data_IF_703131878685
#
_entry.id   IF_703131878685
#
_cell.length_a   1.000
_cell.length_b   1.000
_cell.length_c   1.000
_cell.angle_alpha   90.00
_cell.angle_beta   90.00
_cell.angle_gamma   90.00
#
_symmetry.space_group_name_H-M   'P 1'
#
loop_
_entity.id
_entity.type
_entity.pdbx_description
1 polymer ?
#
# COMPACT_ATOMS: atom_id res chain seq x y z
N UNK A 1 20.91 -7.83 -14.58
CA UNK A 1 19.70 -8.08 -14.39
C UNK A 1 19.67 -8.96 -13.29
N UNK A 2 19.53 -9.04 -11.95
CA UNK A 2 19.20 -10.04 -10.90
C UNK A 2 18.17 -8.99 -10.06
N UNK A 3 17.13 -8.91 -10.51
CA UNK A 3 15.92 -8.41 -9.70
C UNK A 3 15.45 -9.58 -8.29
N UNK A 4 16.15 -10.16 -7.76
CA UNK A 4 15.85 -11.16 -7.38
C UNK A 4 15.47 -11.02 -5.69
N UNK A 5 16.10 -9.53 -4.84
CA UNK A 5 15.14 -9.01 -3.76
C UNK A 5 13.87 -8.10 -4.30
N UNK A 6 13.31 -7.79 -5.35
CA UNK A 6 12.15 -6.78 -5.52
C UNK A 6 11.27 -7.22 -4.66
N UNK A 7 10.67 -8.40 -4.40
CA UNK A 7 9.51 -9.06 -3.85
C UNK A 7 9.95 -9.63 -2.06
N UNK A 8 11.21 -9.24 -1.28
CA UNK A 8 11.10 -9.79 -0.05
C UNK A 8 10.66 -8.59 0.42
N UNK A 9 10.98 -7.04 0.26
CA UNK A 9 10.38 -6.13 1.21
C UNK A 9 9.10 -5.89 1.11
N UNK A 10 8.43 -5.48 2.61
CA UNK A 10 6.92 -4.81 2.05
C UNK A 10 6.91 -3.33 1.83
N UNK A 11 8.41 -3.17 2.55
CA UNK A 11 8.05 -1.40 1.99
C UNK A 11 8.96 -1.15 0.74
N UNK A 12 8.28 -0.22 0.08
CA UNK A 12 9.69 0.44 -1.03
C UNK A 12 10.42 1.35 -0.84
N UNK A 13 11.01 2.21 -2.02
CA UNK A 13 11.93 2.93 -2.14
C UNK A 13 11.54 4.43 -1.84
N UNK A 14 9.92 4.57 -1.97
CA UNK A 14 9.51 5.58 -0.95
C UNK A 14 9.45 5.86 0.40
N UNK A 15 9.60 4.76 1.00
CA UNK A 15 9.88 4.53 2.32
C UNK A 15 10.93 4.69 3.17
N UNK A 16 12.32 4.43 2.20
CA UNK A 16 13.79 4.79 2.69
C UNK A 16 14.06 5.93 2.19
N UNK A 17 13.52 6.66 1.06
CA UNK A 17 13.97 8.23 0.96
C UNK A 17 13.40 9.39 1.87
N UNK A 18 11.87 8.55 2.28
CA UNK A 18 11.07 9.60 3.21
C UNK A 18 11.64 9.50 4.63
N UNK A 19 12.69 8.54 5.64
CA UNK A 19 12.73 8.21 6.32
C UNK A 19 14.28 8.77 6.40
N UNK A 20 15.15 9.08 4.88
CA UNK A 20 16.66 9.91 5.08
C UNK A 20 16.09 10.76 5.21
N UNK A 21 15.01 11.38 4.64
CA UNK A 21 14.67 13.29 4.46
C UNK A 21 14.40 13.69 6.32
N UNK A 22 13.41 12.98 6.65
CA UNK A 22 13.21 12.77 8.15
C UNK A 22 14.00 12.81 9.14
N UNK A 23 15.29 12.30 8.97
CA UNK A 23 16.52 11.66 9.56
C UNK A 23 17.20 12.92 9.76
N UNK A 24 16.98 13.83 8.60
CA UNK A 24 17.39 15.46 8.29
C UNK A 24 17.11 16.97 8.81
N UNK A 25 15.81 16.98 8.38
CA UNK A 25 15.19 17.59 8.45
C UNK A 25 14.53 17.97 9.86
N UNK A 26 14.51 16.97 10.82
CA UNK A 26 14.48 17.33 12.37
C UNK A 26 12.63 17.43 12.68
N UNK A 27 11.93 17.53 11.86
CA UNK A 27 10.47 17.67 11.94
C UNK A 27 10.06 17.09 13.29
N UNK A 28 10.48 15.42 13.40
CA UNK A 28 10.13 14.75 13.90
C UNK A 28 10.88 14.19 14.77
N UNK A 29 10.69 13.77 16.47
CA UNK A 29 10.99 13.34 17.26
C UNK A 29 12.14 12.61 17.37
N UNK A 30 11.23 11.47 16.38
CA UNK A 30 11.83 10.07 16.15
C UNK A 30 13.32 9.82 15.90
N UNK A 31 14.00 10.95 15.42
CA UNK A 31 15.88 10.99 15.03
C UNK A 31 16.67 11.80 16.25
N UNK A 32 15.99 12.42 17.24
CA UNK A 32 16.15 13.45 17.74
C UNK A 32 17.01 13.02 19.21
N UNK A 33 18.33 13.19 19.68
CA UNK A 33 19.11 12.92 20.67
C UNK A 33 20.20 11.63 19.90
N UNK A 34 21.10 11.36 21.11
CA UNK A 34 22.09 10.43 20.76
C UNK A 34 21.82 8.94 21.80
N UNK A 35 21.05 8.85 22.78
CA UNK A 35 20.72 7.59 23.54
C UNK A 35 19.10 7.87 23.72
N UNK A 36 18.67 7.09 24.46
CA UNK A 36 17.63 7.03 24.74
C UNK A 36 17.39 7.68 26.16
N UNK A 37 18.32 7.75 26.91
CA UNK A 37 18.44 8.75 27.98
C UNK A 37 18.29 10.59 27.76
N UNK A 38 18.67 10.41 26.55
CA UNK A 38 18.67 11.97 26.48
C UNK A 38 17.49 12.13 25.94
N UNK A 39 16.60 11.17 24.91
CA UNK A 39 15.10 11.40 24.79
C UNK A 39 14.38 11.17 25.48
N UNK A 40 13.99 11.14 27.13
CA UNK A 40 13.56 11.05 28.20
C UNK A 40 13.81 12.49 28.84
N UNK A 41 15.23 12.94 29.13
CA UNK A 41 15.73 13.80 29.55
C UNK A 41 14.77 14.99 29.11
N UNK A 42 14.76 15.29 27.56
CA UNK A 42 14.24 15.98 26.26
C UNK A 42 13.01 15.89 26.81
N UNK A 43 12.05 14.87 26.85
CA UNK A 43 10.66 14.75 26.76
C UNK A 43 10.01 14.84 25.63
N UNK A 44 10.67 13.63 25.06
CA UNK A 44 10.63 13.88 22.96
C UNK A 44 9.03 13.41 23.32
N UNK A 45 8.58 12.14 23.79
CA UNK A 45 7.46 11.63 23.56
C UNK A 45 5.93 12.81 23.93
N UNK A 46 6.49 13.62 24.49
CA UNK A 46 5.51 14.56 25.27
C UNK A 46 5.63 16.11 23.88
N UNK A 47 6.76 16.35 23.56
CA UNK A 47 6.61 17.59 23.16
C UNK A 47 7.26 17.77 21.49
N UNK A 48 6.72 16.56 20.84
CA UNK A 48 7.18 15.89 19.49
C UNK A 48 6.27 14.82 19.29
N UNK A 49 6.02 15.01 17.59
CA UNK A 49 5.41 14.18 17.07
C UNK A 49 6.48 12.78 16.75
N UNK A 50 5.61 11.61 16.32
CA UNK A 50 6.52 10.39 15.96
C UNK A 50 6.10 10.27 14.35
N UNK A 51 7.58 10.18 13.23
CA UNK A 51 7.53 10.37 12.37
C UNK A 51 6.50 8.69 11.54
N UNK A 52 6.72 7.79 12.95
CA UNK A 52 5.95 6.87 12.64
C UNK A 52 4.41 6.70 12.02
N UNK A 53 4.21 7.66 13.36
CA UNK A 53 2.39 7.84 13.40
C UNK A 53 1.77 8.74 12.07
N UNK A 54 3.00 9.54 11.46
CA UNK A 54 2.85 9.98 10.17
C UNK A 54 2.32 9.38 8.91
N UNK A 55 3.76 7.89 8.74
CA UNK A 55 4.32 7.29 7.93
C UNK A 55 3.17 6.17 7.82
N UNK A 56 2.27 5.87 9.27
CA UNK A 56 1.40 4.68 8.96
C UNK A 56 -0.09 5.39 8.20
N UNK A 57 -0.28 6.53 8.37
CA UNK A 57 -1.33 7.33 8.01
C UNK A 57 -1.32 7.18 6.41
N UNK A 58 -0.23 7.17 6.02
CA UNK A 58 0.55 6.89 4.40
C UNK A 58 0.74 5.62 3.97
N UNK A 59 0.70 4.42 4.35
CA UNK A 59 1.42 3.65 4.44
C UNK A 59 0.82 2.52 3.18
N UNK A 60 -0.11 2.98 2.41
CA UNK A 60 0.19 2.51 1.15
C UNK A 60 1.10 3.29 -0.36
N UNK A 61 1.39 4.19 0.25
CA UNK A 61 2.43 5.12 -0.55
C UNK A 61 3.67 4.12 -0.57
N UNK A 62 4.11 3.35 1.33
CA UNK A 62 5.09 3.28 1.02
C UNK A 62 5.13 1.38 0.82
N UNK A 63 3.95 1.15 0.73
CA UNK A 63 4.36 -0.69 0.18
C UNK A 63 4.39 -1.00 -0.68
N UNK A 64 4.95 -2.17 -0.86
CA UNK A 64 5.61 -2.85 -2.55
C UNK A 64 4.77 -3.53 -2.59
N UNK A 65 3.79 -3.33 -4.16
CA UNK A 65 2.75 -4.20 -4.71
C UNK A 65 3.62 -5.62 -5.12
N UNK A 66 4.58 -5.58 -5.08
CA UNK A 66 5.74 -7.36 -5.65
C UNK A 66 5.22 -7.85 -4.35
N UNK A 67 5.45 -7.39 -3.31
CA UNK A 67 6.19 -8.09 -2.01
C UNK A 67 5.33 -9.62 -1.94
N UNK A 68 6.22 -10.32 -1.62
CA UNK A 68 5.46 -11.64 -1.76
C UNK A 68 6.32 -12.32 -0.52
N UNK A 69 5.53 -12.31 1.05
CA UNK A 69 6.01 -13.16 2.08
C UNK A 69 6.84 -14.59 2.10
N UNK A 70 6.12 -15.53 1.21
CA UNK A 70 6.13 -16.76 0.97
C UNK A 70 7.13 -17.10 -0.54
N UNK A 71 7.70 -15.91 -1.14
CA UNK A 71 8.69 -16.21 -2.06
C UNK A 71 10.12 -16.61 -2.38
N UNK A 72 10.71 -15.59 -0.81
CA UNK A 72 11.89 -16.32 -0.65
C UNK A 72 12.01 -16.86 0.99
N UNK A 73 13.54 -17.26 1.00
CA UNK A 73 13.44 -18.54 2.36
C UNK A 73 13.72 -17.01 3.44
N UNK A 74 13.67 -17.60 4.51
CA UNK A 74 13.63 -16.73 5.57
C UNK A 74 15.12 -16.16 5.74
N UNK A 75 16.42 -16.77 5.08
CA UNK A 75 17.34 -15.87 5.46
C UNK A 75 17.54 -15.31 3.42
N UNK A 76 17.77 -14.12 3.21
CA UNK A 76 18.28 -13.55 2.49
C UNK A 76 19.68 -13.67 2.02
N UNK A 77 20.25 -13.66 0.84
CA UNK A 77 21.69 -14.10 0.85
C UNK A 77 21.99 -12.72 -0.58
N UNK A 78 22.19 -11.47 -0.46
CA UNK A 78 22.46 -10.72 -1.19
C UNK A 78 23.79 -11.24 -2.09
N UNK A 79 23.76 -10.64 -2.89
CA UNK A 79 25.11 -10.78 -4.00
C UNK A 79 25.89 -9.86 -3.97
N UNK A 80 27.14 -9.71 -3.06
CA UNK A 80 28.16 -8.85 -3.00
C UNK A 80 29.53 -8.50 -4.17
N UNK A 81 28.92 -9.33 -5.15
CA UNK A 81 29.91 -8.39 -6.66
C UNK A 81 29.80 -7.19 -6.63
N UNK A 82 31.06 -6.55 -7.15
CA UNK A 82 30.83 -5.10 -7.54
C UNK A 82 29.97 -4.77 -8.78
N UNK A 83 29.72 -5.58 -9.47
CA UNK A 83 28.55 -5.50 -10.87
C UNK A 83 27.29 -6.14 -10.01
N UNK A 84 26.96 -6.08 -9.10
CA UNK A 84 25.64 -6.71 -8.01
C UNK A 84 25.46 -5.59 -7.40
N UNK A 85 25.63 -4.37 -6.63
CA UNK A 85 25.99 -3.34 -6.49
C UNK A 85 25.15 -2.57 -7.15
N UNK A 86 24.78 -1.28 -7.06
CA UNK A 86 23.87 -0.49 -8.19
C UNK A 86 24.10 1.05 -7.60
N UNK A 87 24.69 2.28 -8.11
CA UNK A 87 24.19 3.45 -7.49
C UNK A 87 23.10 4.07 -7.88
N UNK A 88 23.02 4.38 -6.49
CA UNK A 88 21.11 4.70 -5.60
C UNK A 88 20.74 6.10 -6.26
N UNK A 89 20.51 6.00 -7.58
CA UNK A 89 20.13 7.06 -8.34
C UNK A 89 19.20 8.03 -7.64
N UNK A 90 18.00 7.19 -7.31
CA UNK A 90 16.45 7.96 -6.87
C UNK A 90 17.07 8.31 -5.40
N UNK A 91 18.02 8.56 -5.06
CA UNK A 91 18.47 9.24 -3.67
C UNK A 91 19.54 10.24 -4.03
N UNK A 92 20.03 9.73 -4.57
CA UNK A 92 21.56 11.22 -4.91
C UNK A 92 21.34 12.04 -6.11
N UNK A 93 20.79 11.70 -6.57
CA UNK A 93 20.43 12.51 -8.41
C UNK A 93 18.53 12.83 -8.55
N UNK A 94 18.43 13.03 -6.95
CA UNK A 94 16.55 13.25 -7.16
C UNK A 94 16.23 14.58 -7.53
N UNK A 95 17.13 15.64 -7.38
CA UNK A 95 17.08 16.96 -8.04
C UNK A 95 17.70 17.18 -9.62
N UNK A 96 18.35 16.22 -9.74
CA UNK A 96 18.71 16.25 -11.28
C UNK A 96 17.28 16.32 -12.66
N UNK A 97 16.88 17.78 -12.85
CA UNK A 97 16.26 17.96 -13.88
C UNK A 97 16.33 18.03 -15.32
N UNK A 98 17.13 16.64 -16.09
CA UNK A 98 17.67 16.32 -17.08
C UNK A 98 16.66 15.80 -18.16
N UNK A 99 16.96 16.03 -19.11
CA UNK A 99 15.85 15.86 -20.44
C UNK A 99 15.81 14.45 -20.53
N UNK A 100 15.87 13.20 -19.83
CA UNK A 100 15.62 11.91 -20.26
C UNK A 100 13.93 11.76 -19.59
N UNK A 101 13.08 10.90 -20.28
CA UNK A 101 12.10 10.70 -19.52
C UNK A 101 12.12 9.97 -18.19
N UNK A 102 12.00 10.34 -16.98
CA UNK A 102 12.46 10.02 -15.66
C UNK A 102 11.24 10.02 -15.28
N UNK A 103 9.77 9.35 -15.46
CA UNK A 103 9.04 8.61 -14.71
C UNK A 103 10.21 7.26 -13.87
N UNK A 104 10.17 7.65 -12.68
CA UNK A 104 10.55 6.33 -12.27
C UNK A 104 10.10 5.20 -12.11
N UNK A 105 9.96 3.97 -12.60
CA UNK A 105 9.32 3.03 -12.13
C UNK A 105 8.94 2.53 -10.87
N UNK A 106 9.38 3.33 -10.54
CA UNK A 106 8.86 3.59 -8.60
C UNK A 106 7.65 4.05 -8.40
N UNK A 107 7.07 4.93 -9.53
CA UNK A 107 5.57 5.36 -9.62
C UNK A 107 4.59 4.94 -10.33
N UNK A 108 5.17 4.94 -11.41
CA UNK A 108 4.06 3.94 -12.78
C UNK A 108 3.92 2.31 -11.92
N UNK A 109 4.78 1.65 -10.86
CA UNK A 109 4.43 0.12 -10.88
C UNK A 109 3.38 0.23 -9.88
N UNK A 110 3.14 0.82 -8.57
CA UNK A 110 1.97 0.79 -7.87
C UNK A 110 0.67 1.48 -8.32
N UNK A 111 0.95 2.82 -9.60
CA UNK A 111 -0.34 3.24 -10.42
C UNK A 111 -0.75 1.70 -10.92
N UNK A 112 -0.15 1.39 -11.73
CA UNK A 112 -0.28 -0.14 -12.78
C UNK A 112 -1.22 -1.25 -12.11
N UNK A 113 -0.37 -1.45 -10.90
CA UNK A 113 -1.15 -2.49 -9.47
C UNK A 113 -2.14 -2.36 -9.44
N UNK A 114 -2.26 -0.63 -8.84
CA UNK A 114 -3.92 -0.11 -8.65
C UNK A 114 -4.95 -0.53 -10.00
N UNK A 115 -4.63 0.22 -10.95
CA UNK A 115 -5.07 0.06 -12.24
C UNK A 115 -5.91 -2.07 -12.38
N UNK A 116 -4.51 -2.45 -12.43
CA UNK A 116 -5.26 -4.04 -12.23
C UNK A 116 -6.15 -4.37 -11.37
N UNK A 117 -5.81 -3.85 -10.07
CA UNK A 117 -7.09 -4.61 -8.49
C UNK A 117 -8.32 -3.85 -9.13
N UNK A 118 -8.12 -2.70 -9.81
CA UNK A 118 -9.53 -2.02 -9.67
C UNK A 118 -10.15 -2.65 -10.95
N UNK A 119 -9.80 -2.92 -11.68
CA UNK A 119 -9.90 -3.94 -13.32
C UNK A 119 -10.95 -5.13 -12.68
N UNK A 120 -10.06 -5.83 -11.97
CA UNK A 120 -10.07 -6.91 -10.99
C UNK A 120 -11.51 -7.27 -10.16
N UNK A 121 -11.74 -6.21 -9.69
CA UNK A 121 -12.86 -5.73 -8.43
C UNK A 121 -13.85 -5.50 -9.53
N UNK A 122 -14.17 -4.50 -10.59
CA UNK A 122 -14.97 -4.62 -11.38
C UNK A 122 -15.86 -5.88 -12.04
N UNK A 123 -14.67 -6.64 -12.67
CA UNK A 123 -14.55 -8.09 -13.32
C UNK A 123 -15.33 -9.22 -12.20
N UNK A 124 -14.96 -8.91 -10.81
CA UNK A 124 -15.73 -9.91 -9.75
C UNK A 124 -17.33 -9.28 -9.57
N UNK A 125 -17.41 -7.85 -9.67
CA UNK A 125 -18.83 -7.12 -9.62
C UNK A 125 -19.57 -7.37 -10.33
N UNK A 126 -19.22 -7.76 -11.72
CA UNK A 126 -19.84 -7.85 -12.83
C UNK A 126 -20.57 -9.31 -12.93
N UNK A 127 -19.54 -10.05 -12.16
CA UNK A 127 -19.81 -11.82 -12.61
C UNK A 127 -20.48 -11.81 -11.20
N UNK A 128 -20.91 -11.16 -10.15
CA UNK A 128 -21.49 -11.01 -8.85
C UNK A 128 -23.08 -10.54 -9.75
N UNK A 129 -23.16 -9.90 -10.51
CA UNK A 129 -24.39 -9.37 -11.06
C UNK A 129 -24.74 -10.11 -12.25
N UNK A 130 -24.19 -11.05 -12.82
CA UNK A 130 -24.26 -11.86 -14.02
C UNK A 130 -24.95 -13.02 -12.98
N UNK A 131 -24.53 -13.46 -12.47
CA UNK A 131 -25.00 -14.56 -11.34
C UNK A 131 -26.16 -14.48 -10.72
N UNK A 132 -26.50 -13.29 -9.94
CA UNK A 132 -27.77 -12.82 -9.15
C UNK A 132 -28.95 -13.05 -10.70
N UNK A 133 -28.44 -11.65 -11.78
CA UNK A 133 -30.04 -11.99 -12.53
C UNK A 133 -29.93 -13.11 -13.33
N UNK A 134 -28.75 -14.30 -13.42
CA UNK A 134 -29.12 -15.60 -13.76
C UNK A 134 -29.70 -16.83 -12.83
N UNK A 135 -30.36 -16.47 -11.59
CA UNK A 135 -30.36 -16.73 -10.55
C UNK A 135 -31.96 -16.17 -10.76
N UNK A 136 -32.34 -14.74 -10.76
CA UNK A 136 -33.70 -13.87 -11.33
C UNK A 136 -34.47 -14.79 -12.03
N UNK A 137 -33.81 -15.20 -13.64
CA UNK A 137 -34.19 -15.66 -14.57
C UNK A 137 -34.19 -16.98 -14.62
N UNK A 138 -33.64 -18.02 -13.86
CA UNK A 138 -33.79 -19.23 -13.76
C UNK A 138 -35.39 -19.36 -12.64
N UNK A 139 -35.43 -18.54 -11.75
CA UNK A 139 -36.63 -18.92 -11.23
C UNK A 139 -38.05 -18.82 -12.18
N UNK A 140 -37.82 -17.71 -13.32
CA UNK A 140 -39.37 -17.43 -14.07
C UNK A 140 -39.91 -18.42 -15.02
N UNK A 141 -39.07 -19.76 -14.88
CA UNK A 141 -39.86 -20.52 -15.75
C UNK A 141 -40.95 -21.50 -15.01
N UNK A 142 -41.24 -20.50 -14.17
CA UNK A 142 -42.60 -21.23 -13.47
C UNK A 142 -43.58 -20.05 -12.85
N UNK A 143 -43.84 -19.60 -13.95
CA UNK A 143 -45.37 -18.93 -13.97
C UNK A 143 -45.55 -17.99 -15.22
N UNK A 144 -46.01 -18.60 -15.94
CA UNK A 144 -47.03 -18.07 -16.79
C UNK A 144 -48.07 -16.68 -16.04
N UNK A 145 -48.16 -15.49 -16.07
CA UNK A 145 -48.89 -14.38 -15.95
C UNK A 145 -48.65 -13.25 -16.52
N UNK A 146 -49.20 -12.25 -17.28
CA UNK A 146 -48.25 -10.94 -17.74
C UNK A 146 -48.54 -10.08 -16.18
N UNK A 147 -47.61 -8.83 -16.33
CA UNK A 147 -47.78 -7.59 -16.43
C UNK A 147 -46.45 -6.81 -16.91
N UNK A 148 -46.59 -5.78 -17.61
CA UNK A 148 -45.85 -4.88 -18.11
C UNK A 148 -44.88 -3.91 -16.82
N UNK A 149 -43.91 -3.95 -16.16
CA UNK A 149 -43.49 -2.88 -14.63
C UNK A 149 -42.64 -2.73 -15.55
N UNK A 150 -42.45 -1.60 -15.98
CA UNK A 150 -41.53 -0.61 -16.21
C UNK A 150 -40.16 -0.22 -15.06
N UNK A 151 -38.74 -0.93 -14.99
CA UNK A 151 -37.99 -0.88 -14.12
C UNK A 151 -37.16 0.75 -14.15
N UNK A 152 -37.73 1.17 -12.91
CA UNK A 152 -37.24 2.61 -12.58
C UNK A 152 -35.57 2.73 -12.13
N UNK A 153 -34.76 3.09 -12.66
CA UNK A 153 -33.47 3.42 -12.37
C UNK A 153 -33.09 4.04 -11.51
N UNK A 154 -33.79 4.11 -10.04
CA UNK A 154 -33.82 5.13 -8.85
C UNK A 154 -34.19 3.79 -7.74
N UNK A 155 -33.02 3.35 -7.06
CA UNK A 155 -32.92 3.10 -5.77
C UNK A 155 -32.15 2.92 -5.08
N UNK A 156 -30.99 4.11 -4.38
CA UNK A 156 -30.34 3.68 -3.82
C UNK A 156 -30.21 2.75 -2.75
N UNK A 157 -29.90 1.83 -2.90
CA UNK A 157 -30.13 0.53 -1.70
C UNK A 157 -29.27 0.65 -0.03
N UNK A 158 -29.42 1.02 0.88
CA UNK A 158 -28.57 1.27 1.83
C UNK A 158 -28.60 0.09 2.68
N UNK A 159 -27.84 -0.54 1.91
CA UNK A 159 -27.41 -1.69 3.17
C UNK A 159 -25.97 -1.79 3.40
N UNK A 160 -25.37 -1.25 4.46
CA UNK A 160 -24.30 -0.71 5.10
C UNK A 160 -23.82 -2.27 4.95
N UNK A 161 -23.04 -3.23 4.19
CA UNK A 161 -22.18 -4.16 4.91
C UNK A 161 -20.93 -4.15 5.11
N UNK A 162 -21.19 -4.55 6.28
CA UNK A 162 -19.88 -4.25 7.46
C UNK A 162 -18.95 -5.00 6.94
N UNK A 163 -18.13 -4.84 6.45
CA UNK A 163 -16.88 -5.36 6.13
C UNK A 163 -16.29 -5.95 7.83
N UNK A 164 -16.25 -6.82 7.98
CA UNK A 164 -15.29 -7.36 9.32
C UNK A 164 -13.77 -7.45 8.47
N UNK A 165 -13.07 -6.34 8.93
CA UNK A 165 -11.90 -6.66 8.51
C UNK A 165 -11.08 -7.22 9.81
N UNK A 166 -10.98 -8.13 9.86
CA UNK A 166 -10.21 -9.19 11.11
C UNK A 166 -8.92 -8.65 11.00
N UNK A 167 -8.41 -7.21 11.24
CA UNK A 167 -7.09 -6.99 11.44
C UNK A 167 -6.89 -7.54 12.69
N UNK A 168 -6.07 -8.39 12.72
CA UNK A 168 -5.43 -8.70 14.18
C UNK A 168 -4.40 -7.29 14.07
N UNK A 169 -5.12 -6.39 15.29
CA UNK A 169 -4.75 -5.12 15.87
C UNK A 169 -3.18 -5.76 15.78
N UNK A 170 -2.05 -5.43 15.27
CA UNK A 170 -0.81 -4.92 15.36
C UNK A 170 -1.18 -3.46 16.29
N UNK A 171 -0.83 -4.15 17.70
CA UNK A 171 -0.67 -3.26 18.42
C UNK A 171 0.73 -2.88 18.70
N UNK A 172 1.57 -1.72 17.60
CA UNK A 172 2.31 -0.57 17.76
C UNK A 172 1.73 -0.06 19.17
N UNK A 173 2.20 -0.45 19.92
CA UNK A 173 2.26 0.11 21.51
C UNK A 173 3.38 1.74 21.10
N UNK A 174 1.90 2.70 20.62
CA UNK A 174 2.49 4.25 20.71
C UNK A 174 2.99 4.66 21.70
N UNK A 175 3.35 3.98 22.77
CA UNK A 175 4.01 4.22 24.22
C UNK A 175 5.37 3.69 24.24
N UNK A 176 6.11 3.31 23.70
CA UNK A 176 7.62 2.56 23.56
C UNK A 176 8.60 3.46 22.56
N UNK A 177 8.55 4.63 23.16
CA UNK A 177 9.67 5.59 22.96
C UNK A 177 10.77 5.61 23.92
#
# INVERSE_FOLDING_TARGET
MNTYCNQAFQFNERFLLTLHEHAHACQYGTFVGNCQKDRRDLRLSERTFSLWGYMANHLNEYKNPLYNPKAHPDVLKPDLNAQSIRFWRGMYCRHEHGVHPREPLADLLPAAVEHATALDHHINYLTKRIATFKNLLSGRRASKNKDTTVVNYQSGNKDAVGIETNIESLQIDNKSV
#
